data_IF_742755381565
#
_entry.id   IF_742755381565
#
_cell.length_a   1.000
_cell.length_b   1.000
_cell.length_c   1.000
_cell.angle_alpha   90.00
_cell.angle_beta   90.00
_cell.angle_gamma   90.00
#
_symmetry.space_group_name_H-M   'P 1'
#
loop_
_entity.id
_entity.type
_entity.pdbx_description
1 polymer ?
#
# COMPACT_ATOMS: atom_id res chain seq x y z
N UNK A 1 3.53 36.12 30.20
CA UNK A 1 3.05 36.13 29.11
C UNK A 1 3.02 35.27 28.32
N UNK A 2 4.63 35.57 27.67
CA UNK A 2 5.24 34.58 26.51
C UNK A 2 5.53 33.16 27.06
N UNK A 3 5.72 32.67 28.07
CA UNK A 3 5.98 31.45 28.60
C UNK A 3 4.99 30.51 28.49
N UNK A 4 3.58 30.85 28.41
CA UNK A 4 2.55 30.17 28.42
C UNK A 4 1.92 29.25 27.40
N UNK A 5 2.47 30.26 26.12
CA UNK A 5 1.80 29.76 24.41
C UNK A 5 3.34 28.60 23.80
N UNK A 6 4.30 28.42 24.50
CA UNK A 6 5.27 27.66 24.07
C UNK A 6 4.56 26.19 24.77
N UNK A 7 4.26 26.42 26.07
CA UNK A 7 3.81 24.94 26.28
C UNK A 7 2.86 24.39 25.97
N UNK A 8 1.43 25.31 25.14
CA UNK A 8 0.22 24.97 24.85
C UNK A 8 0.73 23.86 23.62
N UNK A 9 1.60 24.72 22.22
CA UNK A 9 1.80 24.32 21.24
C UNK A 9 2.65 23.06 20.80
N UNK A 10 3.73 22.75 22.40
CA UNK A 10 4.33 21.93 22.40
C UNK A 10 3.50 20.40 22.61
N UNK A 11 2.01 20.72 23.44
CA UNK A 11 1.42 19.72 23.57
C UNK A 11 0.25 19.21 22.67
N UNK A 12 0.16 20.44 21.80
CA UNK A 12 -1.25 20.07 20.34
C UNK A 12 -0.14 19.21 19.81
N UNK A 13 1.25 19.47 19.26
CA UNK A 13 1.90 18.85 18.74
C UNK A 13 2.22 17.40 19.08
N UNK A 14 2.28 16.90 20.40
CA UNK A 14 2.43 16.10 21.35
C UNK A 14 0.75 14.78 20.78
N UNK A 15 -0.06 15.72 20.89
CA UNK A 15 -1.32 14.97 20.88
C UNK A 15 -1.21 14.93 19.07
N UNK A 16 -1.20 15.52 18.30
CA UNK A 16 -0.90 14.86 16.81
C UNK A 16 0.00 14.46 16.50
N UNK A 17 1.29 14.11 16.89
CA UNK A 17 2.29 13.20 17.43
C UNK A 17 1.74 12.17 17.23
N UNK A 18 0.84 11.56 18.07
CA UNK A 18 -0.07 10.56 18.94
C UNK A 18 -1.26 10.13 17.77
N UNK A 19 -2.05 11.12 17.78
CA UNK A 19 -3.05 10.34 16.55
C UNK A 19 -2.25 10.07 15.39
N UNK A 20 -1.38 11.01 14.63
CA UNK A 20 -0.39 10.23 13.00
C UNK A 20 0.11 8.69 13.49
N UNK A 21 0.48 8.76 14.86
CA UNK A 21 1.11 7.04 15.57
C UNK A 21 0.45 5.88 15.60
N UNK A 22 -1.10 6.62 15.58
CA UNK A 22 -1.89 5.82 15.92
C UNK A 22 -3.07 5.30 14.32
N UNK A 23 -3.15 6.02 13.61
CA UNK A 23 -3.50 6.23 12.56
C UNK A 23 -2.48 5.29 11.39
N UNK A 24 -1.49 5.23 11.16
CA UNK A 24 -0.64 4.01 10.98
C UNK A 24 -0.65 2.74 11.23
N UNK A 25 -1.89 2.08 10.55
CA UNK A 25 -1.89 0.46 11.27
C UNK A 25 -0.90 0.19 9.86
N UNK A 26 0.16 -0.54 10.58
CA UNK A 26 1.74 -0.83 9.51
C UNK A 26 1.44 -2.17 9.49
N UNK A 27 -0.23 -2.37 9.83
CA UNK A 27 -0.63 -4.30 9.19
C UNK A 27 -0.64 -4.07 7.66
N UNK A 28 0.17 -5.26 7.10
CA UNK A 28 0.04 -5.90 5.63
C UNK A 28 -1.45 -6.44 5.15
N UNK A 29 -1.50 -6.70 4.46
CA UNK A 29 -2.86 -6.81 3.84
C UNK A 29 -3.67 -8.33 4.83
N UNK A 30 -2.42 -8.71 5.26
CA UNK A 30 -3.52 -10.40 5.82
C UNK A 30 -3.45 -9.98 7.60
N UNK A 31 -3.62 -9.17 8.07
CA UNK A 31 -3.25 -8.52 9.45
C UNK A 31 -2.43 -9.53 10.11
N UNK A 32 -1.42 -10.25 9.50
CA UNK A 32 -0.70 -11.20 10.33
C UNK A 32 0.87 -10.57 10.37
N UNK A 33 1.51 -9.96 9.15
CA UNK A 33 2.77 -9.36 8.49
C UNK A 33 2.44 -7.51 9.64
N UNK A 34 3.41 -7.00 9.69
CA UNK A 34 3.68 -5.90 10.06
C UNK A 34 4.84 -5.70 8.64
N UNK A 35 4.44 -3.96 8.34
CA UNK A 35 5.48 -3.27 7.44
C UNK A 35 7.12 -3.52 7.86
N UNK A 36 8.04 -3.49 6.83
CA UNK A 36 9.68 -3.76 7.33
C UNK A 36 9.89 -3.54 6.30
N UNK A 37 11.30 -2.99 6.22
CA UNK A 37 12.32 -2.43 5.36
C UNK A 37 12.86 -3.46 4.78
N UNK A 38 12.84 -4.05 3.32
CA UNK A 38 13.63 -4.65 2.60
C UNK A 38 14.14 -4.26 1.20
N UNK A 39 15.39 -4.22 1.62
CA UNK A 39 16.62 -3.57 0.36
C UNK A 39 16.86 -4.32 -0.69
N UNK A 40 16.67 -5.97 -0.57
CA UNK A 40 16.63 -7.00 -1.76
C UNK A 40 15.28 -7.01 -3.04
N UNK A 41 14.72 -6.09 -2.81
CA UNK A 41 13.42 -5.71 -3.24
C UNK A 41 13.71 -5.68 -4.96
N UNK A 42 13.89 -7.20 -5.29
CA UNK A 42 14.42 -6.64 -7.10
C UNK A 42 13.02 -5.94 -7.97
N UNK A 43 12.03 -6.29 -7.99
CA UNK A 43 10.95 -5.72 -8.55
C UNK A 43 10.36 -4.82 -6.87
N UNK A 44 9.38 -3.65 -7.59
CA UNK A 44 8.54 -3.26 -6.52
C UNK A 44 9.55 -2.25 -5.57
N UNK A 45 11.09 -1.87 -5.73
CA UNK A 45 11.77 -1.41 -4.78
C UNK A 45 11.64 -0.35 -4.19
N UNK A 46 10.60 0.84 -4.59
CA UNK A 46 10.04 1.58 -4.26
C UNK A 46 9.44 1.53 -2.93
N UNK A 47 9.11 0.60 -2.49
CA UNK A 47 8.88 -0.02 -1.18
C UNK A 47 9.73 -0.21 -0.02
N UNK A 48 11.27 -0.03 -0.67
CA UNK A 48 12.51 -0.92 0.19
C UNK A 48 12.48 -0.58 1.46
N UNK A 49 12.38 1.37 1.89
CA UNK A 49 11.81 1.48 2.83
C UNK A 49 11.31 1.34 4.11
N UNK A 50 9.60 0.56 3.70
CA UNK A 50 8.82 0.23 4.12
C UNK A 50 7.61 -0.48 3.09
N UNK A 51 7.82 -2.15 3.55
CA UNK A 51 7.07 -2.65 2.54
C UNK A 51 6.63 -3.81 3.54
N UNK A 52 4.95 -4.46 3.31
CA UNK A 52 4.72 -5.80 3.10
C UNK A 52 5.65 -7.02 2.09
N UNK A 53 6.22 -6.97 1.43
CA UNK A 53 6.83 -7.74 0.71
C UNK A 53 8.13 -8.26 1.50
N UNK A 54 8.14 -8.72 2.58
CA UNK A 54 9.36 -8.88 3.45
C UNK A 54 10.18 -10.05 2.93
N UNK A 55 11.41 -10.56 2.93
CA UNK A 55 12.20 -11.74 2.64
C UNK A 55 11.27 -12.94 3.53
N UNK A 56 10.69 -13.24 4.08
CA UNK A 56 9.82 -14.13 4.87
C UNK A 56 8.73 -14.77 3.99
N UNK A 57 7.76 -13.48 3.51
CA UNK A 57 6.68 -13.65 3.05
C UNK A 57 6.53 -14.50 1.57
N UNK A 58 7.71 -14.48 0.72
CA UNK A 58 7.92 -15.31 -0.05
C UNK A 58 7.12 -14.85 -1.57
N UNK A 59 6.80 -13.65 -1.37
CA UNK A 59 5.80 -12.80 -2.13
C UNK A 59 7.40 -12.17 -2.96
N UNK A 60 8.06 -11.48 -2.41
CA UNK A 60 9.30 -10.82 -3.46
C UNK A 60 9.54 -12.04 -4.83
N UNK A 61 10.05 -13.01 -4.22
CA UNK A 61 10.51 -14.04 -5.73
C UNK A 61 9.52 -14.24 -6.62
N UNK A 62 8.37 -14.48 -6.10
CA UNK A 62 7.35 -14.11 -6.79
C UNK A 62 6.35 -13.66 -7.95
N UNK A 63 6.32 -12.18 -7.21
CA UNK A 63 6.37 -11.03 -7.83
C UNK A 63 7.56 -10.53 -9.21
N UNK A 64 8.77 -11.03 -9.12
CA UNK A 64 10.08 -10.71 -9.82
C UNK A 64 9.71 -11.70 -11.01
N UNK A 65 9.06 -12.76 -10.94
CA UNK A 65 9.20 -14.41 -11.50
C UNK A 65 8.13 -13.40 -12.59
N UNK A 66 6.39 -13.12 -11.79
CA UNK A 66 5.61 -12.60 -12.44
C UNK A 66 5.85 -11.44 -13.47
N UNK A 67 6.44 -10.12 -12.88
CA UNK A 67 6.97 -9.25 -13.26
C UNK A 67 7.93 -9.89 -14.71
N UNK A 68 8.56 -10.36 -14.64
CA UNK A 68 9.91 -10.62 -15.51
C UNK A 68 8.87 -11.63 -16.85
N UNK A 69 7.95 -12.41 -16.77
CA UNK A 69 7.19 -13.14 -17.65
C UNK A 69 6.46 -12.46 -18.27
N UNK A 70 5.47 -10.92 -17.36
CA UNK A 70 4.95 -10.14 -18.05
C UNK A 70 5.89 -9.54 -19.25
N UNK A 71 7.04 -8.85 -18.77
CA UNK A 71 7.44 -8.08 -19.72
C UNK A 71 7.97 -8.63 -21.17
N UNK A 72 8.23 -10.03 -20.44
CA UNK A 72 9.23 -10.54 -21.92
C UNK A 72 7.91 -10.97 -23.15
N UNK A 73 6.50 -11.31 -22.87
CA UNK A 73 5.37 -11.25 -23.37
C UNK A 73 4.94 -10.11 -23.70
N UNK A 74 4.81 -8.87 -23.43
CA UNK A 74 5.24 -7.64 -23.89
C UNK A 74 5.78 -7.16 -24.72
N UNK A 75 6.43 -7.53 -24.32
CA UNK A 75 7.84 -6.73 -25.29
C UNK A 75 8.52 -8.27 -26.37
N UNK A 76 8.09 -8.95 -26.53
CA UNK A 76 8.66 -10.30 -27.27
C UNK A 76 10.24 -10.25 -27.27
N UNK A 77 10.45 -10.43 -25.61
CA UNK A 77 12.14 -10.63 -24.75
C UNK A 77 12.72 -9.73 -25.22
N UNK A 78 12.09 -8.22 -24.82
CA UNK A 78 12.54 -7.05 -25.45
C UNK A 78 13.03 -6.14 -26.18
N UNK A 79 12.35 -6.83 -27.55
CA UNK A 79 12.73 -7.05 -28.53
C UNK A 79 12.07 -5.39 -29.33
N UNK A 80 11.11 -5.22 -28.34
CA UNK A 80 10.07 -3.75 -29.38
C UNK A 80 9.70 -3.06 -27.66
N UNK A 81 10.71 -3.10 -26.82
CA UNK A 81 10.82 -2.18 -25.35
C UNK A 81 10.45 -0.39 -26.16
N UNK A 82 9.71 0.22 -26.91
CA UNK A 82 9.55 1.68 -26.72
C UNK A 82 9.36 2.09 -25.44
N UNK A 83 9.75 3.57 -25.61
CA UNK A 83 9.15 4.40 -24.45
C UNK A 83 8.07 4.29 -23.51
N UNK A 84 6.92 4.63 -24.50
CA UNK A 84 5.74 4.85 -24.29
C UNK A 84 5.16 3.16 -24.05
N UNK A 85 5.62 2.53 -24.29
CA UNK A 85 5.07 0.93 -23.83
C UNK A 85 6.05 1.03 -22.49
N UNK A 86 7.50 1.09 -22.56
CA UNK A 86 7.79 0.70 -20.83
C UNK A 86 6.90 1.66 -19.76
N UNK A 87 6.57 2.98 -20.33
CA UNK A 87 5.50 4.13 -19.72
C UNK A 87 3.95 2.92 -19.29
N UNK A 88 3.77 2.33 -20.74
CA UNK A 88 2.56 1.75 -20.12
C UNK A 88 2.88 0.12 -19.22
N UNK A 89 3.44 -0.26 -19.53
CA UNK A 89 3.77 -1.37 -18.68
C UNK A 89 4.21 -1.28 -16.82
N UNK A 90 4.91 0.07 -16.43
CA UNK A 90 4.93 0.68 -15.48
C UNK A 90 3.69 1.12 -14.42
N UNK A 91 2.35 1.14 -15.45
CA UNK A 91 1.15 1.08 -14.44
C UNK A 91 1.18 -0.15 -13.63
N UNK A 92 1.04 -1.53 -14.76
CA UNK A 92 0.99 -2.82 -14.43
C UNK A 92 1.47 -3.01 -13.42
N UNK A 93 3.22 -2.84 -13.10
CA UNK A 93 4.08 -3.41 -12.24
C UNK A 93 3.36 -2.31 -10.71
N UNK A 94 3.10 -1.19 -10.96
CA UNK A 94 2.83 -0.38 -9.80
C UNK A 94 1.36 -1.05 -9.11
N UNK A 95 0.70 -1.64 -10.03
CA UNK A 95 -0.55 -2.25 -9.66
C UNK A 95 -0.40 -3.72 -8.70
N UNK A 96 0.52 -4.26 -9.83
CA UNK A 96 1.04 -5.51 -8.62
C UNK A 96 1.86 -5.29 -7.60
N UNK A 97 2.77 -4.35 -7.38
CA UNK A 97 3.64 -4.24 -6.59
C UNK A 97 2.18 -3.11 -5.23
N UNK A 98 1.21 -2.82 -5.71
CA UNK A 98 0.35 -2.75 -4.57
C UNK A 98 0.15 -3.24 -3.25
N UNK A 99 0.28 -4.70 -3.21
CA UNK A 99 0.29 -5.79 -2.47
C UNK A 99 2.02 -5.72 -1.70
N UNK A 100 2.73 -5.12 -1.91
CA UNK A 100 3.88 -4.59 -1.20
C UNK A 100 3.78 -3.32 -0.33
N UNK A 101 2.66 -2.59 -0.31
CA UNK A 101 2.52 -1.20 0.09
C UNK A 101 1.88 -1.40 1.45
N UNK A 102 2.63 -0.58 2.51
CA UNK A 102 1.94 -0.80 3.91
C UNK A 102 0.62 0.20 4.13
N UNK A 103 0.15 0.68 3.60
CA UNK A 103 -1.26 1.01 2.85
C UNK A 103 -1.75 0.10 2.92
N UNK A 104 -2.71 -0.58 3.22
CA UNK A 104 -3.58 -1.71 2.82
C UNK A 104 -4.95 -1.34 2.21
N UNK A 105 -4.65 -1.14 0.86
CA UNK A 105 -5.57 -1.22 -0.03
C UNK A 105 -6.14 -2.53 -0.50
N UNK A 106 -5.53 -3.44 -0.25
CA UNK A 106 -6.18 -4.94 -0.42
C UNK A 106 -6.59 -4.99 0.55
N UNK A 107 -8.03 -6.19 0.30
CA UNK A 107 -8.98 -6.55 1.62
C UNK A 107 -8.63 -7.86 1.06
N UNK A 108 -8.62 -8.44 2.67
CA UNK A 108 -8.33 -10.59 2.51
C UNK A 108 -9.72 -10.50 2.78
N UNK A 109 -10.21 -11.03 1.27
CA UNK A 109 -11.57 -11.71 1.31
C UNK A 109 -11.45 -13.29 0.92
N UNK A 110 -12.54 -14.30 2.15
CA UNK A 110 -12.49 -15.70 1.55
C UNK A 110 -12.82 -15.58 -0.45
N UNK A 111 -11.74 -15.12 -1.07
CA UNK A 111 -11.35 -15.21 -2.80
C UNK A 111 -12.28 -14.57 -3.11
N UNK A 112 -12.32 -13.55 -4.06
CA UNK A 112 -11.08 -13.14 -4.75
C UNK A 112 -10.24 -12.25 -3.61
N UNK A 113 -8.95 -11.90 -3.61
CA UNK A 113 -8.30 -10.71 -3.30
C UNK A 113 -8.90 -9.39 -3.23
N UNK A 114 -9.70 -8.59 -2.90
CA UNK A 114 -10.11 -7.26 -3.35
C UNK A 114 -8.89 -6.24 -3.44
N UNK A 115 -8.60 -5.58 -4.35
CA UNK A 115 -7.76 -4.43 -4.59
C UNK A 115 -8.35 -3.20 -4.85
N UNK A 116 -8.60 -2.21 -4.07
CA UNK A 116 -9.06 -0.96 -4.06
C UNK A 116 -8.36 0.64 -4.94
N UNK A 117 -8.50 0.51 -5.71
CA UNK A 117 -7.94 1.59 -6.71
C UNK A 117 -8.71 2.64 -7.06
N UNK A 118 -7.99 3.79 -7.11
CA UNK A 118 -8.62 5.07 -7.54
C UNK A 118 -9.30 4.47 -8.96
N UNK A 119 -10.09 5.70 -9.20
CA UNK A 119 -10.74 5.87 -10.53
C UNK A 119 -9.56 6.62 -11.40
N UNK A 120 -8.95 7.71 -10.68
CA UNK A 120 -8.03 8.78 -11.50
C UNK A 120 -6.79 7.49 -11.96
N UNK A 121 -6.35 6.36 -10.92
CA UNK A 121 -5.12 5.93 -11.27
C UNK A 121 -5.52 5.00 -12.71
N UNK A 122 -6.83 4.05 -12.55
CA UNK A 122 -7.00 3.68 -13.74
C UNK A 122 -7.68 4.09 -14.99
N UNK A 123 -8.12 5.82 -14.83
CA UNK A 123 -7.84 6.40 -16.51
C UNK A 123 -6.80 6.45 -16.92
N UNK A 124 -6.07 7.45 -16.16
CA UNK A 124 -4.11 7.68 -16.13
C UNK A 124 -3.20 6.44 -17.11
N UNK A 125 -3.71 5.25 -16.39
CA UNK A 125 -3.19 3.97 -17.45
C UNK A 125 -3.87 4.13 -18.38
N UNK A 126 -4.67 3.98 -18.54
CA UNK A 126 -5.55 3.93 -19.54
C UNK A 126 -5.05 4.54 -20.80
N UNK A 127 -5.24 6.41 -20.64
CA UNK A 127 -4.66 7.25 -21.46
C UNK A 127 -2.98 6.97 -21.76
N UNK A 128 -2.41 6.76 -21.11
CA UNK A 128 -0.53 5.85 -21.20
C UNK A 128 -1.09 5.43 -21.93
N UNK A 129 -1.41 3.96 -22.07
CA UNK A 129 -1.54 2.68 -22.41
C UNK A 129 -2.26 2.95 -24.16
N UNK A 130 -3.34 3.74 -24.31
CA UNK A 130 -4.28 3.86 -25.44
C UNK A 130 -3.16 4.83 -26.61
N UNK A 131 -2.33 5.46 -26.17
CA UNK A 131 -1.12 6.02 -27.07
C UNK A 131 -0.32 4.91 -27.65
N UNK A 132 -0.17 4.02 -27.07
CA UNK A 132 0.88 2.70 -27.72
C UNK A 132 -0.22 1.67 -29.01
N UNK A 133 -0.14 1.93 -29.93
CA UNK A 133 -0.67 1.47 -30.86
C UNK A 133 -0.59 -0.29 -30.83
N UNK A 134 -0.02 -1.35 -29.89
CA UNK A 134 -0.16 -2.55 -29.97
C UNK A 134 -1.20 -2.76 -28.88
N UNK A 135 -0.68 -1.42 -27.98
CA UNK A 135 -2.10 -1.98 -26.59
C UNK A 135 -3.11 -1.69 -27.31
N UNK A 136 -3.17 -0.66 -27.51
CA UNK A 136 -4.76 -0.08 -27.96
C UNK A 136 -5.58 -0.46 -28.87
N UNK A 137 -4.92 -1.16 -29.90
CA UNK A 137 -5.61 -2.31 -30.62
C UNK A 137 -6.08 -3.27 -29.62
N UNK A 138 -5.47 -3.86 -28.97
CA UNK A 138 -5.91 -4.68 -27.87
C UNK A 138 -7.28 -4.27 -27.20
N UNK A 139 -6.99 -3.37 -26.51
CA UNK A 139 -8.18 -2.67 -25.77
C UNK A 139 -9.10 -2.61 -26.62
N UNK A 140 -9.37 -2.19 -27.82
CA UNK A 140 -10.09 -2.16 -28.77
C UNK A 140 -10.86 -3.62 -28.82
N UNK A 141 -10.13 -4.96 -28.75
CA UNK A 141 -10.44 -6.19 -29.36
C UNK A 141 -11.12 -6.62 -27.76
N UNK A 142 -11.29 -6.54 -27.00
CA UNK A 142 -11.36 -6.46 -25.81
C UNK A 142 -12.59 -5.75 -25.08
N UNK A 143 -13.15 -5.04 -26.35
CA UNK A 143 -14.06 -3.49 -26.12
C UNK A 143 -13.92 -2.32 -24.81
N UNK A 144 -12.30 -2.73 -24.09
CA UNK A 144 -11.82 -1.40 -22.89
C UNK A 144 -11.81 -0.04 -23.36
N UNK A 145 -12.40 0.78 -23.55
CA UNK A 145 -13.19 2.48 -23.73
C UNK A 145 -12.74 3.08 -23.10
N UNK A 146 -12.41 2.81 -21.87
CA UNK A 146 -11.55 3.86 -20.90
C UNK A 146 -11.24 2.94 -19.35
N UNK A 147 -10.73 4.20 -18.17
CA UNK A 147 -9.78 3.47 -17.19
C UNK A 147 -10.27 2.38 -16.62
N UNK A 148 -11.99 2.49 -16.11
CA UNK A 148 -12.98 1.56 -15.29
C UNK A 148 -12.63 0.56 -16.15
N UNK A 149 -13.24 0.21 -17.16
CA UNK A 149 -13.27 -0.81 -17.67
C UNK A 149 -11.66 -1.59 -18.23
N UNK A 150 -10.69 -0.37 -18.47
CA UNK A 150 -9.51 -1.37 -18.05
C UNK A 150 -9.44 -2.06 -16.84
N UNK A 151 -8.87 -1.97 -15.56
CA UNK A 151 -9.19 -1.99 -14.49
C UNK A 151 -10.00 -3.06 -14.19
N UNK A 152 -11.20 -3.08 -14.35
CA UNK A 152 -12.35 -4.55 -14.34
C UNK A 152 -11.78 -5.43 -14.98
N UNK A 153 -10.66 -5.21 -16.14
CA UNK A 153 -10.24 -6.20 -16.73
C UNK A 153 -9.22 -7.03 -16.49
N UNK A 154 -8.47 -6.22 -15.84
CA UNK A 154 -7.51 -6.61 -15.14
C UNK A 154 -7.18 -8.38 -14.64
N UNK A 155 -8.11 -8.45 -14.06
CA UNK A 155 -7.91 -10.26 -13.91
C UNK A 155 -7.78 -11.03 -15.14
N UNK A 156 -8.29 -9.98 -16.07
CA UNK A 156 -8.45 -10.94 -17.20
C UNK A 156 -7.28 -10.89 -17.81
N UNK A 157 -6.37 -9.81 -17.98
CA UNK A 157 -5.52 -8.86 -18.49
C UNK A 157 -4.40 -10.21 -18.06
N UNK A 158 -3.90 -10.34 -17.04
CA UNK A 158 -3.12 -11.42 -16.78
C UNK A 158 -3.37 -12.68 -17.38
N UNK A 159 -3.98 -12.60 -17.89
CA UNK A 159 -4.98 -14.67 -18.88
C UNK A 159 -4.82 -14.15 -20.06
N UNK A 160 -4.72 -12.51 -20.70
CA UNK A 160 -4.86 -12.24 -22.07
C UNK A 160 -3.33 -12.57 -22.62
N UNK A 161 -2.26 -12.13 -21.72
CA UNK A 161 -1.06 -12.44 -22.01
C UNK A 161 -0.51 -14.19 -21.75
N UNK A 162 -1.38 -15.25 -22.02
CA UNK A 162 -0.94 -16.53 -21.44
C UNK A 162 -1.79 -17.29 -22.76
N UNK A 163 -0.89 -17.48 -23.39
CA UNK A 163 -1.57 -18.50 -24.75
C UNK A 163 -1.20 -19.88 -24.29
N UNK A 164 -0.15 -20.25 -23.21
CA UNK A 164 0.19 -21.74 -22.94
C UNK A 164 -0.65 -22.19 -21.23
N UNK A 165 -1.30 -21.81 -20.78
CA UNK A 165 -1.81 -21.58 -19.30
C UNK A 165 -3.14 -22.90 -20.01
N UNK A 166 -3.16 -23.82 -20.21
CA UNK A 166 -3.95 -24.81 -20.60
C UNK A 166 -4.96 -25.01 -19.55
N UNK A 167 -5.43 -24.24 -18.61
CA UNK A 167 -5.74 -24.92 -17.14
C UNK A 167 -6.48 -23.43 -15.97
N UNK A 168 -6.68 -22.48 -17.02
CA UNK A 168 -7.50 -21.48 -16.42
C UNK A 168 -8.98 -21.47 -16.46
N UNK A 169 -9.64 -22.18 -16.56
CA UNK A 169 -10.73 -22.99 -16.79
C UNK A 169 -11.20 -22.16 -15.60
N UNK A 170 -10.51 -22.40 -14.98
CA UNK A 170 -11.02 -21.89 -13.18
C UNK A 170 -11.70 -20.45 -13.10
N UNK A 171 -13.33 -20.48 -12.85
CA UNK A 171 -14.13 -18.68 -13.16
C UNK A 171 -13.73 -18.25 -12.36
N UNK A 172 -12.47 -18.33 -11.04
CA UNK A 172 -12.11 -17.45 -9.39
C UNK A 172 -10.91 -17.57 -10.12
N UNK A 173 -10.84 -15.80 -10.62
CA UNK A 173 -9.78 -14.68 -10.52
C UNK A 173 -9.12 -14.82 -8.90
N UNK A 174 -8.08 -14.84 -9.18
CA UNK A 174 -7.71 -14.68 -7.40
C UNK A 174 -7.82 -13.18 -6.81
N UNK A 175 -7.98 -12.46 -7.81
CA UNK A 175 -8.35 -11.04 -7.56
C UNK A 175 -9.45 -10.53 -8.67
N UNK A 176 -9.54 -9.56 -7.15
CA UNK A 176 -11.03 -8.37 -8.20
C UNK A 176 -10.58 -7.10 -7.76
N UNK A 177 -11.02 -6.28 -8.87
CA UNK A 177 -10.46 -4.52 -8.12
C UNK A 177 -12.20 -3.75 -7.98
N UNK A 178 -11.80 -3.27 -6.98
CA UNK A 178 -12.54 -2.54 -6.63
C UNK A 178 -12.22 -0.47 -6.98
N UNK A 179 -13.31 -0.14 -7.57
CA UNK A 179 -13.10 1.18 -8.46
C UNK A 179 -13.66 2.30 -7.40
N UNK A 180 -12.50 2.93 -6.89
CA UNK A 180 -13.06 4.10 -5.54
C UNK A 180 -12.49 5.33 -6.29
N UNK A 181 -13.24 6.55 -5.45
CA UNK A 181 -12.89 7.79 -5.62
C UNK A 181 -12.12 8.31 -4.49
N UNK A 182 -12.39 7.48 -3.47
CA UNK A 182 -11.48 8.75 -1.74
C UNK A 182 -10.94 7.01 -1.12
N UNK A 183 -10.01 6.74 -0.74
CA UNK A 183 -9.61 5.38 0.23
C UNK A 183 -9.15 4.55 -0.36
N UNK A 184 -8.50 4.65 -1.65
CA UNK A 184 -7.78 3.45 -2.29
C UNK A 184 -6.64 3.98 -2.95
N UNK A 185 -5.91 2.86 -3.52
CA UNK A 185 -4.49 3.24 -4.20
C UNK A 185 -4.37 4.03 -5.45
N UNK A 186 -3.69 4.93 -5.10
CA UNK A 186 -3.52 6.29 -6.37
C UNK A 186 -2.30 5.40 -7.36
N UNK A 187 -1.90 4.25 -6.94
CA UNK A 187 -0.29 4.12 -7.37
C UNK A 187 1.09 5.22 -6.98
N UNK A 188 1.76 4.71 -7.27
CA UNK A 188 3.55 5.53 -7.01
C UNK A 188 3.57 6.41 -8.40
N UNK A 189 3.51 7.68 -8.44
CA UNK A 189 3.69 8.37 -9.38
C UNK A 189 4.80 7.72 -10.49
N UNK A 190 5.05 8.03 -11.94
CA UNK A 190 5.26 7.39 -12.55
C UNK A 190 6.91 8.12 -12.82
N UNK A 191 6.94 9.07 -12.31
CA UNK A 191 8.80 9.62 -11.86
C UNK A 191 9.18 9.25 -10.74
N UNK A 192 8.40 8.56 -9.56
CA UNK A 192 9.39 7.91 -8.55
C UNK A 192 9.25 6.70 -8.77
N UNK A 193 8.63 5.78 -9.72
CA UNK A 193 9.01 4.59 -10.21
C UNK A 193 10.39 4.80 -11.17
N UNK A 194 10.36 5.71 -12.02
CA UNK A 194 11.46 6.19 -13.16
C UNK A 194 12.58 6.33 -12.33
N UNK A 195 12.89 6.88 -10.81
CA UNK A 195 13.76 7.23 -10.50
C UNK A 195 14.23 6.36 -9.70
N UNK A 196 13.73 5.13 -9.23
CA UNK A 196 13.77 4.02 -8.67
C UNK A 196 14.74 3.19 -8.99
N UNK A 197 15.91 2.57 -8.09
CA UNK A 197 16.88 1.84 -8.18
C UNK A 197 16.59 0.74 -9.03
N UNK A 198 15.41 -0.08 -8.93
CA UNK A 198 14.97 -1.08 -9.52
C UNK A 198 14.20 -0.72 -10.54
N UNK A 199 14.12 -0.30 -11.55
CA UNK A 199 13.06 1.09 -12.46
C UNK A 199 13.75 2.05 -13.36
N UNK A 200 12.75 2.19 -14.76
CA UNK A 200 12.01 0.45 -15.25
C UNK A 200 12.54 -0.55 -15.59
N UNK A 201 12.08 -1.25 -15.22
CA UNK A 201 12.51 -2.99 -15.47
C UNK A 201 13.59 -3.27 -17.12
N UNK A 202 14.56 -3.43 -17.69
CA UNK A 202 15.41 -3.14 -18.54
C UNK A 202 15.81 -4.41 -19.41
N UNK A 203 15.22 -5.31 -18.52
CA UNK A 203 15.11 -7.21 -19.28
C UNK A 203 15.39 -8.50 -18.32
N UNK A 204 15.93 -7.97 -17.25
CA UNK A 204 16.84 -9.28 -16.71
C UNK A 204 16.72 -9.08 -14.98
N UNK A 205 15.81 -9.24 -14.30
CA UNK A 205 16.34 -9.61 -12.72
C UNK A 205 16.64 -10.88 -12.83
N UNK A 206 18.45 -10.69 -12.48
CA UNK A 206 18.96 -12.13 -12.31
C UNK A 206 18.63 -12.54 -11.33
N UNK A 207 18.32 -13.59 -11.49
CA UNK A 207 17.69 -14.26 -10.08
C UNK A 207 18.31 -15.07 -8.85
N UNK A 208 18.60 -13.77 -7.76
CA UNK A 208 19.25 -14.14 -6.85
C UNK A 208 19.62 -15.56 -6.06
N UNK A 209 18.54 -16.28 -6.22
CA UNK A 209 18.59 -17.86 -6.12
C UNK A 209 19.10 -19.04 -6.96
N UNK A 210 18.69 -18.30 -8.25
CA UNK A 210 19.90 -19.77 -9.06
C UNK A 210 21.32 -18.83 -9.52
N UNK A 211 21.98 -18.25 -8.25
CA UNK A 211 23.30 -17.55 -8.21
C UNK A 211 23.91 -18.93 -7.81
N UNK A 212 24.91 -19.89 -8.83
CA UNK A 212 25.70 -20.97 -8.15
C UNK A 212 26.52 -20.61 -7.11
N UNK A 213 26.12 -20.93 -5.95
CA UNK A 213 27.18 -21.39 -4.84
C UNK A 213 28.74 -19.96 -5.41
N UNK A 214 28.83 -18.83 -5.55
CA UNK A 214 30.45 -18.32 -5.35
C UNK A 214 30.32 -17.97 -3.76
N UNK A 215 30.80 -18.87 -2.30
CA UNK A 215 31.48 -18.41 -1.34
C UNK A 215 31.77 -16.96 -1.39
N UNK A 216 31.25 -16.08 -0.70
CA UNK A 216 31.78 -14.68 -0.66
C UNK A 216 32.74 -14.72 0.68
N UNK A 217 34.17 -14.49 0.03
CA UNK A 217 35.76 -14.50 1.14
C UNK A 217 35.22 -13.24 2.12
N UNK A 218 35.71 -14.25 3.53
CA UNK A 218 35.31 -13.19 4.80
C UNK A 218 36.19 -11.90 4.84
N UNK A 219 35.89 -10.50 4.72
CA UNK A 219 36.03 -9.49 5.28
C UNK A 219 35.74 -9.47 6.68
N UNK A 220 36.51 -9.51 7.64
CA UNK A 220 36.57 -8.87 8.92
C UNK A 220 36.96 -7.41 9.06
N UNK A 221 35.59 -6.75 10.04
CA UNK A 221 36.05 -5.00 10.44
C UNK A 221 34.89 -5.53 11.79
N UNK A 222 35.97 -5.60 12.76
CA UNK A 222 36.38 -4.51 13.56
C UNK A 222 35.44 -3.56 14.77
N UNK A 223 35.20 -3.79 16.07
CA UNK A 223 34.31 -3.42 16.93
C UNK A 223 35.09 -2.05 17.53
N UNK A 224 34.21 -0.93 17.25
CA UNK A 224 34.68 0.25 18.35
C UNK A 224 33.82 1.13 19.35
N UNK A 225 34.23 0.74 20.72
CA UNK A 225 33.55 0.97 21.55
C UNK A 225 33.27 2.73 22.35
N UNK A 226 32.67 3.25 22.58
CA UNK A 226 32.89 4.66 23.19
C UNK A 226 31.52 4.27 24.76
N UNK A 227 32.68 4.10 25.49
CA UNK A 227 32.04 4.79 26.78
C UNK A 227 31.58 6.45 27.44
N UNK A 228 31.09 6.71 27.83
CA UNK A 228 30.44 8.09 28.16
C UNK A 228 30.28 8.43 29.54
N UNK A 229 31.13 8.51 30.38
CA UNK A 229 30.40 8.89 31.89
C UNK A 229 29.99 10.51 31.98
N UNK A 230 29.63 10.83 32.57
CA UNK A 230 29.83 12.46 33.01
C UNK A 230 28.35 12.39 34.56
N UNK A 231 28.83 12.12 35.44
CA UNK A 231 28.47 12.49 36.88
C UNK A 231 28.26 14.27 36.84
N UNK A 232 27.32 14.80 37.64
CA UNK A 232 26.72 16.01 37.84
C UNK A 232 25.92 15.91 38.99
N UNK A 233 26.36 15.98 40.22
CA UNK A 233 25.70 16.93 41.23
C UNK A 233 25.22 17.99 41.64
N UNK A 234 23.59 18.24 41.86
CA UNK A 234 23.32 19.43 41.69
C UNK A 234 22.11 19.71 42.93
N UNK A 235 22.19 20.15 43.79
CA UNK A 235 21.59 20.67 45.48
C UNK A 235 20.45 20.80 45.52
N UNK A 236 20.03 20.61 46.77
CA UNK A 236 18.41 21.00 47.41
C UNK A 236 17.89 22.25 47.13
N UNK A 237 17.02 22.77 46.80
CA UNK A 237 16.12 24.34 47.55
C UNK A 237 14.64 23.66 48.21
N UNK A 238 14.48 23.65 49.03
CA UNK A 238 12.96 23.48 49.48
C UNK A 238 11.95 24.64 49.42
N UNK A 239 11.10 24.65 48.53
CA UNK A 239 10.12 25.69 48.83
C UNK A 239 8.72 25.05 49.17
N UNK A 240 8.22 25.22 50.36
CA UNK A 240 6.65 24.52 50.71
C UNK A 240 5.84 25.54 50.66
N UNK A 241 5.18 25.89 49.50
CA UNK A 241 3.79 26.49 48.94
C UNK A 241 3.72 25.72 47.96
N UNK A 242 3.24 24.97 46.96
CA UNK A 242 2.81 24.12 45.88
C UNK A 242 2.46 22.90 45.82
N UNK A 243 1.14 23.27 46.78
CA UNK A 243 0.30 21.62 46.49
C UNK A 243 -0.61 22.40 46.34
N UNK A 244 -1.47 23.49 45.69
CA UNK A 244 -2.21 23.86 45.06
C UNK A 244 -2.24 23.88 43.53
N UNK A 245 -0.97 24.18 43.10
CA UNK A 245 -0.70 24.08 41.52
C UNK A 245 -1.47 22.52 41.10
N UNK A 246 -0.77 22.27 41.85
CA UNK A 246 -0.73 20.12 41.63
C UNK A 246 -2.29 19.99 41.50
N UNK A 247 -3.13 20.40 42.22
CA UNK A 247 -4.47 19.77 42.26
C UNK A 247 -5.16 20.19 41.04
N UNK A 248 -4.68 21.66 40.60
CA UNK A 248 -5.18 22.23 39.51
C UNK A 248 -4.67 21.73 38.28
N UNK A 249 -3.34 21.09 37.94
CA UNK A 249 -2.68 20.46 37.05
C UNK A 249 -3.42 18.93 37.01
N UNK A 250 -4.06 18.21 37.95
CA UNK A 250 -4.62 17.43 38.23
C UNK A 250 -6.02 17.35 37.81
N UNK A 251 -6.93 18.78 37.91
CA UNK A 251 -8.17 18.80 37.94
C UNK A 251 -8.00 19.02 36.02
N UNK A 252 -7.52 19.65 35.86
CA UNK A 252 -7.37 20.32 34.04
C UNK A 252 -7.15 18.50 33.50
N UNK A 253 -6.14 17.96 34.07
CA UNK A 253 -5.92 16.53 33.49
C UNK A 253 -6.95 15.65 33.39
N UNK A 254 -7.73 15.46 34.30
CA UNK A 254 -8.86 14.55 34.56
C UNK A 254 -9.74 15.37 33.31
N UNK A 255 -10.15 16.72 33.06
CA UNK A 255 -10.90 16.92 32.44
C UNK A 255 -10.90 16.78 30.82
N UNK A 256 -9.76 17.37 30.55
CA UNK A 256 -8.88 16.79 29.66
C UNK A 256 -9.08 15.84 28.75
N UNK A 257 -8.98 14.43 29.63
CA UNK A 257 -9.35 12.69 29.50
C UNK A 257 -10.79 12.86 29.17
N UNK A 258 -11.21 13.01 29.93
CA UNK A 258 -12.96 13.09 30.07
C UNK A 258 -13.40 13.31 28.59
N UNK A 259 -13.13 14.79 27.96
CA UNK A 259 -12.88 14.89 26.45
C UNK A 259 -12.69 14.25 25.50
N UNK A 260 -11.32 13.34 25.92
CA UNK A 260 -10.94 12.94 24.47
C UNK A 260 -11.62 11.15 24.86
N UNK A 261 -11.82 11.30 26.15
CA UNK A 261 -12.81 10.09 25.71
C UNK A 261 -13.95 9.96 25.12
N UNK A 262 -14.90 11.10 25.04
CA UNK A 262 -16.17 11.25 24.38
C UNK A 262 -15.88 11.73 23.03
N UNK A 263 -14.97 12.35 22.56
CA UNK A 263 -14.89 12.28 21.00
C UNK A 263 -14.49 11.11 20.96
N UNK A 264 -13.84 9.85 21.51
CA UNK A 264 -13.53 8.82 20.88
C UNK A 264 -14.57 7.74 20.96
N UNK A 265 -15.50 7.55 22.24
CA UNK A 265 -16.79 7.26 22.00
C UNK A 265 -17.68 7.99 21.13
N UNK A 266 -17.56 9.09 20.92
CA UNK A 266 -18.67 10.11 19.91
C UNK A 266 -17.76 9.31 18.33
N UNK A 267 -16.38 8.83 17.99
CA UNK A 267 -15.95 8.25 16.66
C UNK A 267 -16.32 7.39 16.65
N UNK A 268 -16.62 6.28 17.42
CA UNK A 268 -17.02 5.00 17.52
C UNK A 268 -18.51 4.90 17.37
N UNK A 269 -19.05 5.60 18.11
CA UNK A 269 -20.82 5.44 17.79
C UNK A 269 -21.09 6.00 16.25
N UNK A 270 -20.68 7.17 15.77
CA UNK A 270 -20.29 7.64 14.57
C UNK A 270 -19.99 6.46 13.59
N UNK A 271 -18.83 5.84 13.70
CA UNK A 271 -18.21 4.36 12.67
C UNK A 271 -19.83 3.87 12.69
N UNK A 272 -19.88 3.65 14.02
CA UNK A 272 -21.49 1.99 14.32
C UNK A 272 -22.35 2.52 13.05
N UNK A 273 -22.65 3.82 12.97
CA UNK A 273 -24.02 4.52 12.06
C UNK A 273 -23.72 4.05 10.89
N UNK A 274 -22.65 4.52 10.18
CA UNK A 274 -22.02 4.26 8.90
C UNK A 274 -21.98 3.06 8.83
N UNK A 275 -21.92 1.76 9.55
CA UNK A 275 -22.22 0.44 9.18
C UNK A 275 -23.85 0.18 9.02
N UNK A 276 -24.66 0.60 9.94
CA UNK A 276 -26.01 0.47 9.70
C UNK A 276 -26.83 1.17 8.54
N UNK A 277 -26.14 2.10 8.11
CA UNK A 277 -26.85 2.57 6.59
C UNK A 277 -26.59 2.04 5.46
N UNK A 278 -25.68 1.58 5.46
CA UNK A 278 -24.95 0.18 4.14
C UNK A 278 -25.78 -0.63 3.99
N UNK A 279 -26.30 -1.32 5.27
CA UNK A 279 -27.21 -2.70 5.23
C UNK A 279 -28.26 -2.03 4.94
N UNK A 280 -29.42 -0.94 5.39
CA UNK A 280 -30.51 -0.47 4.89
C UNK A 280 -30.58 -0.53 3.53
N UNK A 281 -29.80 0.05 2.94
CA UNK A 281 -29.22 0.56 1.22
C UNK A 281 -29.72 -1.26 0.66
N UNK A 282 -28.39 -1.85 0.77
CA UNK A 282 -28.93 -3.07 0.51
C UNK A 282 -30.06 -4.42 0.46
N UNK A 283 -30.91 -3.93 1.60
CA UNK A 283 -32.44 -4.42 2.12
C UNK A 283 -33.59 -3.83 0.45
N UNK A 284 -33.16 -3.24 -0.50
CA UNK A 284 -34.60 -2.29 -1.56
C UNK A 284 -34.07 -2.72 -2.62
N UNK A 285 -32.95 -4.08 -2.75
CA UNK A 285 -33.28 -4.23 -3.96
C UNK A 285 -34.37 -5.48 -4.65
N UNK A 286 -34.97 -5.58 -4.94
CA UNK A 286 -36.29 -6.18 -5.21
C UNK A 286 -35.45 -7.51 -5.84
N UNK A 287 -36.34 -8.53 -5.41
CA UNK A 287 -36.11 -9.96 -5.50
C UNK A 287 -35.85 -9.67 -7.31
N UNK A 288 -34.66 -10.67 -7.98
CA UNK A 288 -34.56 -10.48 -9.21
C UNK A 288 -35.15 -12.22 -9.61
N UNK A 289 -35.50 -12.84 -9.18
CA UNK A 289 -35.61 -14.14 -9.16
C UNK A 289 -36.78 -14.41 -10.20
N UNK A 290 -37.49 -13.06 -10.23
CA UNK A 290 -39.17 -13.23 -11.46
C UNK A 290 -38.79 -12.67 -12.93
N UNK A 291 -37.80 -12.53 -13.39
CA UNK A 291 -37.23 -12.24 -15.05
C UNK A 291 -37.01 -13.28 -15.85
N UNK A 292 -37.14 -15.32 -15.26
CA UNK A 292 -36.50 -15.88 -16.51
C UNK A 292 -37.95 -17.04 -17.32
N UNK A 293 -39.04 -15.85 -17.01
CA UNK A 293 -40.25 -16.50 -17.39
C UNK A 293 -40.92 -15.35 -19.14
N UNK A 294 -40.40 -15.23 -19.64
CA UNK A 294 -40.41 -14.88 -21.11
C UNK A 294 -39.81 -15.72 -22.25
N UNK A 295 -39.96 -16.45 -22.76
CA UNK A 295 -39.82 -16.89 -23.97
C UNK A 295 -40.60 -16.40 -25.27
#
# INVERSE_FOLDING_TARGET
MLRFSLRFDLICLLCLAIVVAQVASDECFDGAWVSEPNHNLDVCCWYSEDTCCTNGSGFAPRLANVSNYLYNQITDDGAYASFELNQCYTYYENMFCSICSPDSYVRPAPAPITITVCQSFCDEWYNTCTSVPEVGARFAEFSISNGTELCNHLPVAAVLYETEVMNITNPHTPFAVDIATENCYSGVSSSVVGESVCTPWDGVYEDPYYSTNEEPSSGKQSSDNTEGDGDGDGDDTGDDSGYYWIFLVLAIGVVLLLVIAVIVAGFFLWKRRQAATVTSAAADFPDLDELDDYD
#
